data_IF_153029108239
#
_entry.id   IF_153029108239
#
_cell.length_a   1.000
_cell.length_b   1.000
_cell.length_c   1.000
_cell.angle_alpha   90.00
_cell.angle_beta   90.00
_cell.angle_gamma   90.00
#
_symmetry.space_group_name_H-M   'P 1'
#
loop_
_entity.id
_entity.type
_entity.pdbx_description
1 polymer ?
#
# COMPACT_ATOMS: atom_id res chain seq x y z
N UNK A 1 13.03 5.96 0.28
CA UNK A 1 13.77 5.62 -0.53
C UNK A 1 13.66 6.22 -1.58
N UNK A 2 12.49 6.38 -2.33
CA UNK A 2 11.89 6.93 -3.88
C UNK A 2 10.14 7.19 -3.50
N UNK A 3 10.36 7.88 -4.87
CA UNK A 3 8.91 7.74 -5.50
C UNK A 3 9.02 7.52 -7.30
N UNK A 4 8.14 6.76 -7.21
CA UNK A 4 7.80 6.56 -8.95
C UNK A 4 6.08 7.36 -9.55
N UNK A 5 6.34 7.76 -10.48
CA UNK A 5 5.14 8.70 -10.83
C UNK A 5 4.91 8.31 -12.14
N UNK A 6 4.23 7.43 -12.60
CA UNK A 6 4.08 6.82 -14.11
C UNK A 6 3.13 7.63 -14.62
N UNK A 7 2.19 8.11 -13.90
CA UNK A 7 1.35 8.95 -14.99
C UNK A 7 2.09 10.12 -15.53
N UNK A 8 3.30 10.44 -15.15
CA UNK A 8 3.66 12.04 -15.34
C UNK A 8 4.94 11.21 -15.93
N UNK A 9 5.67 10.33 -16.02
CA UNK A 9 6.77 9.37 -16.43
C UNK A 9 7.70 10.26 -15.76
N UNK A 10 7.72 10.84 -14.38
CA UNK A 10 8.60 11.29 -13.15
C UNK A 10 9.23 10.10 -12.21
N UNK A 11 10.36 9.82 -12.37
CA UNK A 11 11.07 8.94 -11.45
C UNK A 11 11.77 9.74 -10.59
N UNK A 12 11.86 9.52 -8.97
CA UNK A 12 12.80 9.73 -8.17
C UNK A 12 13.11 8.69 -7.41
N UNK A 13 13.93 7.53 -8.20
CA UNK A 13 14.09 6.47 -7.29
C UNK A 13 15.86 6.13 -8.02
N UNK A 14 16.40 5.26 -7.08
CA UNK A 14 18.06 5.32 -7.29
C UNK A 14 18.52 4.04 -8.00
N UNK A 15 16.95 3.33 -8.10
CA UNK A 15 17.82 1.43 -8.66
C UNK A 15 16.66 1.44 -10.09
N UNK A 16 16.90 0.39 -11.01
CA UNK A 16 16.34 -0.05 -11.89
C UNK A 16 14.92 -0.43 -11.09
N UNK A 17 13.58 -0.12 -12.38
CA UNK A 17 12.61 -0.59 -12.03
C UNK A 17 11.66 -0.73 -13.16
N UNK A 18 10.72 -2.18 -12.74
CA UNK A 18 9.83 -2.42 -13.75
C UNK A 18 8.98 -2.02 -14.28
N UNK A 19 8.15 -0.68 -13.28
CA UNK A 19 7.05 -0.03 -13.34
C UNK A 19 7.02 0.59 -14.68
N UNK A 20 5.51 0.54 -15.72
CA UNK A 20 5.72 1.09 -16.75
C UNK A 20 4.61 2.18 -17.12
N UNK A 21 4.59 3.20 -17.97
CA UNK A 21 3.56 4.56 -17.69
C UNK A 21 2.68 3.83 -18.40
N UNK A 22 1.10 4.35 -17.59
CA UNK A 22 -0.09 4.36 -17.73
C UNK A 22 -1.04 5.43 -18.18
N UNK A 23 -1.98 5.55 -18.05
CA UNK A 23 -2.51 6.46 -18.22
C UNK A 23 -4.16 6.82 -17.14
N UNK A 24 -4.25 5.60 -16.10
CA UNK A 24 -4.63 5.51 -14.63
C UNK A 24 -4.17 3.66 -14.43
N UNK A 25 -4.21 3.93 -12.93
CA UNK A 25 -3.52 2.79 -12.24
C UNK A 25 -3.93 2.42 -10.88
N UNK A 26 -3.31 1.85 -10.57
CA UNK A 26 -3.18 1.57 -8.65
C UNK A 26 -1.91 2.31 -7.87
N UNK A 27 -1.87 3.17 -7.01
CA UNK A 27 -1.23 3.63 -6.20
C UNK A 27 -0.32 2.38 -5.32
N UNK A 28 0.88 2.41 -5.28
CA UNK A 28 1.42 1.74 -4.22
C UNK A 28 2.22 2.07 -3.05
N UNK A 29 2.24 1.98 -1.93
CA UNK A 29 2.60 2.51 -0.46
C UNK A 29 3.66 1.58 0.10
N UNK A 30 4.60 1.81 0.30
CA UNK A 30 5.54 0.30 0.83
C UNK A 30 6.44 0.93 1.62
N UNK A 31 6.82 0.62 2.98
CA UNK A 31 7.73 0.71 4.15
C UNK A 31 9.46 0.03 3.27
N UNK A 32 9.44 -0.89 2.70
CA UNK A 32 10.58 -1.34 2.00
C UNK A 32 10.84 -1.65 0.55
N UNK A 33 11.35 -0.78 0.09
CA UNK A 33 12.14 -0.24 -0.99
C UNK A 33 12.56 -1.97 -2.04
N UNK A 34 13.11 -2.78 -1.27
CA UNK A 34 13.25 -4.01 -2.03
C UNK A 34 11.83 -5.00 -2.64
N UNK A 35 10.66 -4.44 -1.68
CA UNK A 35 9.16 -4.97 -1.75
C UNK A 35 8.78 -4.20 -2.91
N UNK A 36 9.12 -2.78 -3.10
CA UNK A 36 8.25 -1.79 -4.33
C UNK A 36 9.41 -2.81 -5.34
N UNK A 37 10.79 -2.49 -5.41
CA UNK A 37 11.27 -3.09 -6.57
C UNK A 37 10.45 -4.37 -7.61
N UNK A 38 9.86 -5.33 -6.31
CA UNK A 38 9.67 -6.51 -6.70
C UNK A 38 7.99 -6.63 -7.07
N UNK A 39 7.53 -5.58 -6.76
CA UNK A 39 6.13 -5.20 -7.15
C UNK A 39 6.40 -4.68 -8.27
N UNK A 40 7.19 -3.66 -8.89
CA UNK A 40 7.02 -3.49 -10.36
C UNK A 40 7.62 -4.20 -11.26
N UNK A 41 8.56 -4.89 -10.40
CA UNK A 41 8.92 -6.03 -11.59
C UNK A 41 7.64 -7.14 -12.11
N UNK A 42 6.33 -6.83 -11.71
CA UNK A 42 5.32 -7.99 -12.48
C UNK A 42 5.07 -8.15 -13.32
N UNK A 43 5.08 -9.01 -13.86
CA UNK A 43 4.70 -10.00 -14.94
C UNK A 43 2.92 -9.96 -15.73
N UNK A 44 1.63 -9.97 -14.44
CA UNK A 44 0.66 -9.88 -14.52
C UNK A 44 0.37 -8.70 -15.27
N UNK A 45 0.43 -7.57 -15.53
CA UNK A 45 0.39 -6.48 -16.28
C UNK A 45 -0.75 -5.55 -15.32
N UNK A 46 -0.78 -5.90 -14.18
CA UNK A 46 -0.85 -4.47 -13.36
C UNK A 46 -0.48 -3.26 -13.05
N UNK A 47 -1.40 -2.23 -14.16
CA UNK A 47 -1.22 -0.60 -14.09
C UNK A 47 -0.36 -0.08 -13.19
N UNK A 48 0.56 0.33 -12.55
CA UNK A 48 1.14 1.33 -11.53
C UNK A 48 1.24 2.80 -11.56
N UNK A 49 0.11 3.31 -11.40
CA UNK A 49 0.21 4.56 -11.67
C UNK A 49 1.59 5.26 -10.41
N UNK A 50 1.30 4.65 -9.15
CA UNK A 50 2.39 5.40 -8.28
C UNK A 50 3.19 4.31 -7.60
N UNK A 51 4.76 4.88 -6.90
CA UNK A 51 5.31 4.01 -6.29
C UNK A 51 5.66 4.70 -5.04
N UNK A 52 5.74 5.13 -3.49
CA UNK A 52 6.00 5.54 -2.76
C UNK A 52 6.50 4.92 -1.73
N UNK A 53 7.82 4.92 -1.02
CA UNK A 53 8.95 4.29 -0.01
C UNK A 53 8.25 5.50 1.35
N UNK A 54 7.90 4.67 2.14
CA UNK A 54 7.74 5.50 3.35
C UNK A 54 8.92 5.47 4.32
N UNK A 55 9.38 3.51 4.07
CA UNK A 55 10.53 3.17 4.88
C UNK A 55 10.45 3.52 6.46
N UNK A 56 11.37 4.03 7.21
CA UNK A 56 11.03 4.35 8.72
C UNK A 56 9.92 5.47 9.46
N UNK A 57 9.47 5.98 8.11
CA UNK A 57 7.95 6.72 8.31
C UNK A 57 8.97 8.51 8.91
N UNK A 58 9.98 8.50 9.17
CA UNK A 58 10.80 9.38 9.90
C UNK A 58 10.38 10.55 9.68
N UNK A 59 10.38 11.37 8.07
CA UNK A 59 9.12 12.58 7.57
C UNK A 59 8.05 12.57 6.96
N UNK A 60 7.57 12.20 6.59
CA UNK A 60 6.03 11.54 6.01
C UNK A 60 5.41 10.11 6.09
N UNK A 61 4.53 9.52 7.22
CA UNK A 61 3.67 8.66 7.17
C UNK A 61 2.99 7.67 6.18
N UNK A 62 3.27 6.68 6.04
CA UNK A 62 2.46 5.96 5.48
C UNK A 62 0.92 6.66 5.20
N UNK A 63 0.39 6.57 6.21
CA UNK A 63 -1.22 7.53 5.94
C UNK A 63 -0.87 8.64 4.98
N UNK A 64 0.09 9.30 5.41
CA UNK A 64 0.25 11.02 5.34
C UNK A 64 0.24 10.77 3.18
N UNK A 65 1.00 9.88 2.91
CA UNK A 65 1.20 9.65 1.38
C UNK A 65 0.35 8.99 1.06
N UNK A 66 -0.39 8.08 1.28
CA UNK A 66 -1.58 7.02 1.02
C UNK A 66 -2.61 7.95 0.44
N UNK A 67 -2.90 8.90 2.01
CA UNK A 67 -3.90 10.28 1.98
C UNK A 67 -4.03 10.84 0.21
N UNK A 68 -2.62 11.38 0.26
CA UNK A 68 -2.30 12.53 -1.11
C UNK A 68 -2.39 11.53 -2.42
N UNK A 69 -1.83 10.36 -2.46
CA UNK A 69 -2.27 9.77 -3.54
C UNK A 69 -3.96 9.27 -3.94
N UNK A 70 -4.70 9.15 -2.87
CA UNK A 70 -5.89 8.97 -2.86
C UNK A 70 -6.57 10.00 -4.10
N UNK A 71 -6.52 11.01 -3.54
CA UNK A 71 -6.82 12.51 -4.49
C UNK A 71 -6.98 12.81 -5.64
N UNK A 72 -5.51 11.66 -6.09
CA UNK A 72 -6.33 11.61 -8.04
C UNK A 72 -6.77 10.76 -8.64
N UNK A 73 -7.54 11.39 -9.08
CA UNK A 73 -8.74 10.63 -9.92
C UNK A 73 -8.71 9.18 -10.74
N UNK A 74 -6.94 9.42 -11.47
CA UNK A 74 -6.31 8.26 -12.20
C UNK A 74 -6.17 7.15 -11.33
N UNK A 75 -5.88 7.56 -9.86
CA UNK A 75 -5.65 6.44 -9.01
C UNK A 75 -6.89 5.39 -9.14
N UNK A 76 -7.47 3.85 -8.77
CA UNK A 76 -8.01 3.40 -9.37
C UNK A 76 -8.12 2.62 -7.93
N UNK A 77 -7.07 2.23 -7.08
CA UNK A 77 -7.00 1.32 -5.84
C UNK A 77 -6.20 1.45 -5.39
N UNK A 78 -5.53 1.56 -4.08
CA UNK A 78 -4.50 1.83 -3.36
C UNK A 78 -4.05 -0.03 -2.70
N UNK A 79 -2.84 0.39 -2.96
CA UNK A 79 -2.35 -0.93 -2.26
C UNK A 79 -0.83 -0.48 -0.91
N UNK A 80 -1.52 -0.92 -0.10
CA UNK A 80 -0.36 -0.38 1.47
C UNK A 80 0.64 -2.26 1.97
N UNK A 81 1.73 -1.89 1.96
CA UNK A 81 2.44 -2.71 2.53
C UNK A 81 3.33 -1.83 3.53
N UNK A 82 2.43 -2.73 5.05
CA UNK A 82 2.66 -2.33 5.93
C UNK A 82 3.32 -3.07 6.98
N UNK A 83 4.66 -2.64 7.43
CA UNK A 83 5.45 -3.01 8.74
C UNK A 83 5.02 -2.91 10.06
N UNK A 84 4.78 -1.53 10.50
CA UNK A 84 4.35 -0.89 11.18
C UNK A 84 3.26 0.64 10.60
N UNK A 85 2.45 0.84 11.98
CA UNK A 85 1.74 2.12 11.31
C UNK A 85 2.06 3.16 12.19
N UNK A 86 2.22 4.43 11.39
CA UNK A 86 2.80 5.45 11.76
C UNK A 86 1.54 6.36 12.50
N UNK A 87 0.55 6.19 12.63
CA UNK A 87 -0.72 7.12 12.96
C UNK A 87 -1.85 6.44 12.92
N UNK A 88 -2.50 5.58 14.16
CA UNK A 88 -4.06 5.17 13.96
C UNK A 88 -4.96 6.22 13.50
N UNK A 89 -5.13 7.44 14.35
CA UNK A 89 -5.90 8.59 13.31
C UNK A 89 -5.96 8.76 12.14
N UNK A 90 -5.04 9.14 11.70
CA UNK A 90 -4.57 9.38 10.35
C UNK A 90 -4.99 8.26 9.18
N UNK A 91 -4.56 6.86 9.80
CA UNK A 91 -4.94 5.75 9.18
C UNK A 91 -6.62 5.55 9.20
N UNK A 92 -6.72 5.98 10.11
CA UNK A 92 -8.16 6.01 10.05
C UNK A 92 -8.96 7.20 9.69
N UNK A 93 -8.70 8.61 9.28
CA UNK A 93 -9.24 9.64 7.80
C UNK A 93 -8.68 8.51 7.03
N UNK A 94 -7.90 8.36 6.33
CA UNK A 94 -7.22 7.87 5.27
C UNK A 94 -8.35 6.97 4.71
N UNK A 95 -8.35 5.95 5.71
CA UNK A 95 -9.68 4.66 5.50
C UNK A 95 -10.89 5.62 4.89
N UNK A 96 -11.03 6.27 5.74
CA UNK A 96 -12.71 7.07 5.46
C UNK A 96 -12.69 7.67 4.04
N UNK A 97 -11.67 8.60 4.01
CA UNK A 97 -11.94 9.06 2.95
C UNK A 97 -11.58 8.16 1.23
N UNK A 98 -10.50 7.64 2.16
CA UNK A 98 -10.72 5.84 0.45
C UNK A 98 -11.86 5.41 0.23
N UNK A 99 -13.19 5.37 1.09
CA UNK A 99 -14.51 4.70 1.42
C UNK A 99 -15.52 5.95 0.39
N UNK A 100 -15.39 7.16 1.05
CA UNK A 100 -16.36 8.32 0.18
C UNK A 100 -15.86 8.64 -0.80
N UNK A 101 -14.58 8.35 -1.21
CA UNK A 101 -13.87 8.36 -3.24
C UNK A 101 -14.78 6.90 -3.45
N UNK A 102 -14.77 6.17 -3.18
CA UNK A 102 -14.88 4.54 -3.59
C UNK A 102 -14.28 4.00 -3.74
N UNK A 103 -12.54 4.53 -3.56
CA UNK A 103 -11.35 3.65 -4.27
C UNK A 103 -11.38 2.49 -2.78
N UNK A 104 -10.97 0.95 -3.54
CA UNK A 104 -10.32 0.19 -2.50
C UNK A 104 -9.31 0.42 -2.05
N UNK A 105 -9.25 -0.50 -0.58
CA UNK A 105 -7.71 -0.37 -0.58
C UNK A 105 -7.38 -1.56 -0.13
N UNK A 106 -5.95 -2.58 -0.33
CA UNK A 106 -6.17 -4.05 0.13
C UNK A 106 -3.89 -3.42 0.97
N UNK A 107 -4.36 -3.98 2.15
CA UNK A 107 -3.34 -3.94 2.95
C UNK A 107 -2.37 -5.33 2.59
N UNK A 108 -1.04 -5.36 2.25
CA UNK A 108 -0.28 -6.64 2.59
C UNK A 108 0.47 -6.60 3.79
N UNK A 109 0.34 -8.01 4.36
CA UNK A 109 0.69 -7.95 6.02
C UNK A 109 2.33 -8.92 5.71
N UNK A 110 3.16 -8.36 6.19
CA UNK A 110 4.25 -8.90 6.45
C UNK A 110 4.56 -9.08 7.95
N UNK A 111 5.33 -10.04 8.27
CA UNK A 111 5.78 -10.23 9.74
C UNK A 111 4.63 -10.83 10.85
N UNK A 112 3.91 -11.53 9.91
CA UNK A 112 2.71 -12.19 11.20
C UNK A 112 3.44 -13.27 12.17
N UNK A 113 4.47 -13.59 11.86
CA UNK A 113 5.20 -14.77 12.95
C UNK A 113 6.19 -13.68 14.07
N UNK A 114 6.31 -14.49 15.36
CA UNK A 114 7.33 -14.05 16.42
C UNK A 114 8.36 -13.47 15.75
N UNK A 115 8.93 -14.35 14.89
CA UNK A 115 10.61 -14.21 14.15
C UNK A 115 10.49 -12.67 13.40
N UNK A 116 9.65 -12.53 12.45
CA UNK A 116 9.47 -11.46 11.72
C UNK A 116 9.29 -10.58 12.49
N UNK A 117 8.63 -10.57 13.68
CA UNK A 117 8.34 -8.97 14.73
C UNK A 117 9.44 -8.70 15.34
N UNK A 118 10.42 -9.56 15.41
CA UNK A 118 11.70 -9.16 16.46
C UNK A 118 12.24 -8.22 15.06
N UNK A 119 12.70 -9.03 13.96
CA UNK A 119 13.47 -8.16 12.88
C UNK A 119 12.56 -6.56 12.29
N UNK A 120 11.50 -7.00 12.85
CA UNK A 120 10.74 -5.71 11.88
C UNK A 120 11.20 -4.20 13.36
N UNK A 121 11.32 -4.89 14.55
CA UNK A 121 11.30 -4.03 15.79
C UNK A 121 12.52 -3.29 15.33
N UNK A 122 13.94 -4.15 15.30
CA UNK A 122 15.21 -3.41 14.83
C UNK A 122 15.03 -2.63 13.22
N UNK A 123 14.00 -2.99 12.20
CA UNK A 123 14.20 -2.43 11.03
C UNK A 123 13.46 -1.18 10.80
N UNK A 124 12.37 -1.38 12.09
CA UNK A 124 11.51 -0.32 11.39
C UNK A 124 11.17 1.01 12.35
N UNK A 125 11.82 0.53 13.89
CA UNK A 125 11.92 1.35 15.14
C UNK A 125 9.93 1.81 15.40
N UNK A 126 9.31 0.86 14.57
CA UNK A 126 7.93 1.31 15.26
C UNK A 126 7.63 0.25 16.08
N UNK A 127 6.72 0.80 16.88
CA UNK A 127 6.08 -0.22 17.71
C UNK A 127 4.86 -1.29 17.05
N UNK A 128 5.44 -2.33 16.56
CA UNK A 128 4.44 -3.44 16.09
C UNK A 128 3.44 -3.64 17.30
N UNK A 129 2.68 -2.97 17.18
CA UNK A 129 1.13 -3.50 17.88
C UNK A 129 0.51 -4.91 17.56
N UNK A 130 0.02 -5.27 18.90
CA UNK A 130 -0.21 -6.88 18.35
C UNK A 130 -1.32 -7.21 16.71
N UNK A 131 -0.40 -8.61 16.37
CA UNK A 131 -1.45 -8.75 14.94
C UNK A 131 -2.43 -8.57 14.93
N UNK A 132 -3.01 -9.01 16.16
CA UNK A 132 -4.68 -8.65 16.49
C UNK A 132 -5.08 -7.75 16.54
N UNK A 133 -4.87 -6.86 17.17
CA UNK A 133 -4.67 -5.66 17.19
C UNK A 133 -5.37 -4.88 15.68
N UNK A 134 -4.09 -4.76 15.08
CA UNK A 134 -3.81 -4.22 13.76
C UNK A 134 -5.16 -5.00 12.72
N UNK A 135 -4.94 -6.72 12.80
CA UNK A 135 -6.35 -7.48 12.25
C UNK A 135 -8.04 -6.66 12.49
N UNK A 136 -7.99 -6.78 13.79
CA UNK A 136 -8.94 -6.29 14.08
C UNK A 136 -9.57 -4.68 13.75
N UNK A 137 -8.28 -3.68 13.72
CA UNK A 137 -8.54 -2.39 12.96
C UNK A 137 -8.68 -2.68 11.70
N UNK A 138 -8.04 -3.44 10.80
CA UNK A 138 -8.73 -3.14 9.44
C UNK A 138 -9.71 -3.83 9.21
N UNK A 139 -10.42 -5.18 9.68
CA UNK A 139 -11.42 -5.19 9.84
C UNK A 139 -12.78 -4.44 9.94
N UNK A 140 -12.60 -3.71 11.01
CA UNK A 140 -13.03 -2.90 11.65
C UNK A 140 -13.44 -1.33 10.70
N UNK A 141 -12.19 -1.24 9.45
CA UNK A 141 -12.47 -0.01 8.54
C UNK A 141 -12.37 -0.88 7.42
N UNK A 142 -13.25 -1.83 6.79
CA UNK A 142 -13.41 -2.47 6.22
C UNK A 142 -12.27 -2.76 4.86
N UNK A 143 -11.40 -3.04 5.53
CA UNK A 143 -10.25 -2.96 4.56
C UNK A 143 -9.90 -4.28 4.37
N UNK A 144 -9.49 -4.93 3.13
CA UNK A 144 -8.78 -6.23 2.99
C UNK A 144 -7.58 -6.60 3.08
N UNK A 145 -7.36 -7.24 3.96
CA UNK A 145 -5.40 -7.54 4.36
C UNK A 145 -5.52 -9.37 3.60
N UNK A 146 -4.09 -8.95 3.06
CA UNK A 146 -3.32 -10.59 2.39
C UNK A 146 -2.37 -10.64 2.96
N UNK A 147 -1.66 -11.59 2.80
CA UNK A 147 -0.11 -12.34 3.60
C UNK A 147 1.07 -12.17 2.43
N UNK A 148 0.34 -12.91 1.12
CA UNK A 148 1.08 -13.03 -0.19
C UNK A 148 1.16 -11.74 -0.92
N UNK A 149 2.52 -11.48 -1.43
CA UNK A 149 2.64 -10.20 -2.36
C UNK A 149 2.10 -11.23 -3.69
N UNK A 150 1.99 -12.62 -4.21
CA UNK A 150 0.88 -11.98 -5.40
C UNK A 150 -0.42 -12.42 -5.51
N UNK A 151 -0.98 -12.40 -3.95
CA UNK A 151 -2.70 -12.32 -3.64
C UNK A 151 -2.42 -11.19 -3.99
N UNK A 152 -1.99 -10.07 -2.80
CA UNK A 152 -1.93 -8.25 -3.27
C UNK A 152 -1.71 -8.14 -4.59
N UNK A 153 -1.04 -8.56 -5.49
CA UNK A 153 -0.93 -8.09 -6.52
C UNK A 153 -1.80 -8.11 -7.54
N UNK A 154 -2.73 -9.44 -7.43
CA UNK A 154 -4.16 -10.03 -8.06
C UNK A 154 -5.42 -9.43 -7.42
N UNK A 155 -5.04 -9.00 -6.06
CA UNK A 155 -6.37 -8.79 -5.68
C UNK A 155 -6.68 -6.77 -6.21
N UNK A 156 -5.24 -6.54 -6.28
CA UNK A 156 -5.32 -5.51 -7.41
C UNK A 156 -5.88 -4.88 -8.61
N UNK A 157 -4.83 -5.93 -9.13
CA UNK A 157 -5.47 -6.07 -10.49
C UNK A 157 -7.24 -6.03 -11.02
N UNK A 158 -7.94 -7.17 -10.40
CA UNK A 158 -8.82 -7.37 -9.86
C UNK A 158 -9.40 -6.12 -9.71
N UNK A 159 -9.47 -5.65 -8.29
CA UNK A 159 -10.13 -3.92 -8.11
C UNK A 159 -9.92 -2.96 -9.43
N UNK A 160 -8.90 -2.96 -9.85
CA UNK A 160 -8.58 -2.15 -10.74
C UNK A 160 -9.05 -2.06 -11.96
N UNK A 161 -9.34 -3.30 -11.95
CA UNK A 161 -10.60 -3.48 -13.40
C UNK A 161 -12.22 -3.70 -13.30
N UNK A 162 -12.55 -4.77 -11.81
CA UNK A 162 -13.86 -4.28 -11.40
C UNK A 162 -14.44 -3.01 -10.48
N UNK A 163 -13.57 -2.59 -9.74
CA UNK A 163 -13.89 -1.49 -8.95
C UNK A 163 -13.72 -2.44 -7.84
N UNK A 164 -14.74 -1.35 -6.70
CA UNK A 164 -14.82 -1.92 -5.35
C UNK A 164 -15.85 -3.17 -5.56
N UNK A 165 -15.54 -3.89 -4.82
CA UNK A 165 -16.59 -4.81 -4.93
C UNK A 165 -17.65 -4.61 -4.06
N UNK A 166 -18.99 -4.63 -3.73
CA UNK A 166 -20.10 -4.32 -3.10
C UNK A 166 -20.87 -5.79 -2.69
N UNK A 167 -19.64 -6.26 -1.90
CA UNK A 167 -20.57 -7.08 -0.49
C UNK A 167 -22.55 -7.21 -0.18
N UNK A 168 -22.91 -8.17 -0.58
CA UNK A 168 -24.28 -7.70 -0.28
C UNK A 168 -23.84 -7.91 1.77
N UNK A 169 -24.21 -7.13 2.22
CA UNK A 169 -24.41 -6.80 3.87
C UNK A 169 -25.51 -8.45 4.36
#
# INVERSE_FOLDING_TARGET
>A
YGFINTLSRVTLWPDQHGARPCARGVAIVTQSSNIAISMTMQTSGLPIAYVATAGNQAQLGLSTIASALLEDDRVSALGLHIEGLDDTRLFEQFARRARELGKPVVVLRVGTTEQARATALTHTASLAGSSRAFSTLLHRLGIASVTHLDTFLQTLLLLHTVGPLMGSA
#
